data_IF_726684954249
#
_entry.id   IF_726684954249
#
_cell.length_a   1.000
_cell.length_b   1.000
_cell.length_c   1.000
_cell.angle_alpha   90.00
_cell.angle_beta   90.00
_cell.angle_gamma   90.00
#
_symmetry.space_group_name_H-M   'P 1'
#
loop_
_entity.id
_entity.type
_entity.pdbx_description
1 polymer ?
#
# COMPACT_ATOMS: atom_id res chain seq x y z
N UNK A 1 20.86 13.52 -2.09
CA UNK A 1 20.11 13.54 -0.97
C UNK A 1 20.55 12.15 -0.17
N UNK A 2 21.18 11.84 0.82
CA UNK A 2 21.28 10.36 1.55
C UNK A 2 20.03 11.29 2.96
N UNK A 3 19.18 9.86 2.99
CA UNK A 3 18.45 10.18 3.99
C UNK A 3 19.25 9.19 5.32
N UNK A 4 19.18 9.48 6.04
CA UNK A 4 19.36 8.64 7.65
C UNK A 4 19.47 6.83 7.37
N UNK A 5 20.20 5.95 8.14
CA UNK A 5 19.18 4.59 8.29
C UNK A 5 20.10 4.30 9.73
N UNK A 6 18.60 4.33 10.37
CA UNK A 6 17.30 4.31 9.93
C UNK A 6 17.04 5.47 9.98
N UNK A 7 15.72 5.90 9.14
CA UNK A 7 14.49 7.04 8.96
C UNK A 7 13.52 6.83 9.91
N UNK A 8 13.45 7.33 11.32
CA UNK A 8 12.07 8.08 12.39
C UNK A 8 11.98 9.04 11.83
N UNK A 9 10.53 9.23 11.53
CA UNK A 9 9.97 10.45 11.49
C UNK A 9 8.54 10.33 12.37
N UNK A 10 8.68 11.94 13.39
CA UNK A 10 7.61 11.39 14.55
C UNK A 10 6.39 11.93 14.10
N UNK A 11 5.89 12.68 12.86
CA UNK A 11 4.62 12.66 12.47
C UNK A 11 4.28 12.34 10.82
N UNK A 12 4.07 13.32 9.90
CA UNK A 12 3.60 12.62 8.59
C UNK A 12 4.47 12.59 7.95
N UNK A 13 5.40 11.57 6.90
CA UNK A 13 6.05 11.84 6.13
C UNK A 13 5.27 11.93 4.65
N UNK A 14 5.55 13.58 4.17
CA UNK A 14 4.87 13.80 2.66
C UNK A 14 6.32 13.86 1.64
N UNK A 15 6.20 12.93 0.64
CA UNK A 15 7.19 12.48 -0.55
C UNK A 15 6.29 12.70 -2.12
N UNK A 16 5.39 13.11 -2.08
CA UNK A 16 4.69 13.26 -2.97
C UNK A 16 5.30 13.94 -4.28
N UNK A 17 5.22 13.50 -5.34
CA UNK A 17 5.71 14.25 -6.45
C UNK A 17 6.99 14.17 -6.22
N UNK A 18 7.89 13.46 -5.61
CA UNK A 18 9.16 13.65 -5.08
C UNK A 18 10.42 13.03 -5.85
N UNK A 19 10.98 13.15 -6.99
CA UNK A 19 12.03 11.98 -7.51
C UNK A 19 13.23 11.18 -6.42
N UNK A 20 12.48 10.82 -5.26
CA UNK A 20 12.73 9.47 -4.44
C UNK A 20 12.78 8.49 -5.05
N UNK A 21 14.04 7.96 -5.36
CA UNK A 21 14.01 6.47 -6.15
C UNK A 21 14.40 5.78 -5.22
N UNK A 22 14.59 5.39 -3.80
CA UNK A 22 14.24 4.65 -2.73
C UNK A 22 14.75 5.61 -1.47
N UNK A 23 13.89 4.65 -0.52
CA UNK A 23 13.76 4.80 0.89
C UNK A 23 15.15 4.04 1.66
N UNK A 24 15.37 4.48 3.11
CA UNK A 24 16.42 3.81 3.74
C UNK A 24 15.76 2.38 4.04
N UNK A 25 16.79 1.48 3.95
CA UNK A 25 15.93 -0.09 4.53
C UNK A 25 15.35 -0.44 6.06
N UNK A 26 15.34 0.89 7.04
CA UNK A 26 14.47 0.15 7.62
C UNK A 26 14.18 2.29 7.88
N UNK A 27 12.34 2.25 7.68
CA UNK A 27 12.26 3.42 7.95
C UNK A 27 10.64 3.46 9.04
N UNK A 28 10.89 3.95 9.98
CA UNK A 28 9.48 4.50 10.23
C UNK A 28 8.89 5.51 10.42
N UNK A 29 7.67 5.63 10.31
CA UNK A 29 6.75 7.33 10.36
C UNK A 29 5.45 7.13 11.65
N UNK A 30 5.88 7.65 12.47
CA UNK A 30 4.45 7.51 13.27
C UNK A 30 3.71 8.26 13.11
N UNK A 31 3.15 8.92 11.91
CA UNK A 31 1.95 9.33 11.26
C UNK A 31 1.85 8.69 10.06
N UNK A 32 1.43 9.39 8.90
CA UNK A 32 1.11 9.37 7.54
C UNK A 32 2.31 8.91 6.70
N UNK A 33 2.78 8.13 5.69
CA UNK A 33 3.66 8.16 4.39
C UNK A 33 2.98 8.30 3.23
N UNK A 34 3.12 9.77 2.40
CA UNK A 34 2.65 9.74 1.57
C UNK A 34 3.54 9.76 0.74
N UNK A 35 3.59 8.81 -0.71
CA UNK A 35 4.61 8.52 -1.44
C UNK A 35 4.48 8.78 -2.95
N UNK A 36 2.82 9.08 -2.96
CA UNK A 36 2.13 9.07 -4.46
C UNK A 36 2.93 9.97 -5.22
N UNK A 37 2.97 9.35 -6.95
CA UNK A 37 3.43 9.89 -7.49
C UNK A 37 5.05 10.37 -7.87
N UNK A 38 5.24 9.26 -6.58
CA UNK A 38 7.16 9.43 -6.45
C UNK A 38 8.05 8.64 -7.32
N UNK A 39 9.67 8.89 -7.64
CA UNK A 39 9.91 8.18 -8.67
C UNK A 39 10.11 6.70 -7.89
N UNK A 40 9.73 6.31 -6.62
CA UNK A 40 9.90 5.36 -5.60
C UNK A 40 9.66 4.09 -6.62
N UNK A 41 10.54 2.94 -6.60
CA UNK A 41 10.60 1.33 -7.33
C UNK A 41 10.57 0.57 -6.48
N UNK A 42 10.77 0.64 -5.04
CA UNK A 42 10.70 -0.25 -4.28
C UNK A 42 10.77 0.16 -2.64
N UNK A 43 9.33 -0.61 -1.87
CA UNK A 43 9.16 -0.05 -0.39
C UNK A 43 10.74 -0.51 0.32
N UNK A 44 10.96 0.16 1.63
CA UNK A 44 11.93 -0.51 2.75
C UNK A 44 11.71 -1.91 2.85
N UNK A 45 12.79 -2.42 3.66
CA UNK A 45 12.76 -3.71 4.08
C UNK A 45 12.38 -3.91 5.44
N UNK A 46 11.70 -2.56 6.06
CA UNK A 46 11.15 -2.62 7.28
C UNK A 46 10.79 -1.28 7.10
N UNK A 47 9.54 -1.55 7.20
CA UNK A 47 8.47 -0.40 7.01
C UNK A 47 7.04 -0.72 8.18
N UNK A 48 7.50 0.68 9.09
CA UNK A 48 6.53 1.15 9.84
C UNK A 48 6.00 2.39 9.80
N UNK A 49 4.20 2.02 9.48
CA UNK A 49 3.77 3.24 9.70
C UNK A 49 2.67 3.25 10.58
N UNK A 50 2.09 4.26 11.04
CA UNK A 50 0.83 4.22 12.08
C UNK A 50 -0.40 4.74 11.57
N UNK A 51 -0.06 5.45 10.66
CA UNK A 51 -1.47 5.98 9.87
C UNK A 51 -1.80 5.54 8.18
N UNK A 52 -2.15 5.92 7.32
CA UNK A 52 -2.21 5.82 5.98
C UNK A 52 -0.83 5.41 5.61
N UNK A 53 -1.04 4.77 4.42
CA UNK A 53 0.28 4.82 3.33
C UNK A 53 -0.59 5.08 1.87
N UNK A 54 0.24 6.25 1.05
CA UNK A 54 -0.16 6.23 -0.05
C UNK A 54 1.13 5.83 -0.89
N UNK A 55 0.35 5.04 -2.13
CA UNK A 55 1.56 4.84 -3.22
C UNK A 55 1.08 4.59 -4.58
N UNK A 56 -0.14 5.75 -4.83
CA UNK A 56 -0.55 5.69 -5.54
C UNK A 56 0.29 6.73 -6.92
N UNK A 57 0.25 5.91 -8.17
CA UNK A 57 1.32 6.13 -9.14
C UNK A 57 2.53 6.04 -9.23
N UNK A 58 3.10 5.02 -8.10
CA UNK A 58 4.70 4.72 -8.17
C UNK A 58 4.98 3.55 -8.72
N UNK A 59 6.03 3.78 -9.36
CA UNK A 59 6.80 2.60 -10.41
C UNK A 59 7.00 1.12 -8.96
N UNK A 60 6.19 1.29 -8.14
CA UNK A 60 6.27 -0.07 -7.22
C UNK A 60 5.54 -1.24 -8.11
N UNK A 61 6.12 -2.67 -8.43
CA UNK A 61 5.72 -3.39 -8.82
C UNK A 61 5.13 -4.87 -7.67
N UNK A 62 5.69 -4.59 -6.40
CA UNK A 62 5.31 -5.27 -5.71
C UNK A 62 5.28 -5.06 -4.14
N UNK A 63 4.81 -5.90 -3.08
CA UNK A 63 4.09 -5.41 -1.82
C UNK A 63 5.16 -6.07 -0.99
N UNK A 64 5.70 -6.20 -0.08
CA UNK A 64 6.10 -6.75 1.20
C UNK A 64 5.04 -8.11 1.51
N UNK A 65 5.58 -9.16 1.75
CA UNK A 65 4.54 -10.18 2.19
C UNK A 65 4.34 -9.74 3.91
N UNK A 66 2.76 -9.99 4.29
CA UNK A 66 2.41 -9.35 5.25
C UNK A 66 2.60 -8.23 5.81
N UNK A 67 2.53 -7.48 4.94
CA UNK A 67 2.42 -5.77 4.84
C UNK A 67 0.75 -5.30 5.90
N UNK A 68 1.60 -4.69 7.06
CA UNK A 68 0.16 -3.94 7.62
C UNK A 68 0.46 -2.82 7.81
N UNK A 69 -0.91 -2.23 7.28
CA UNK A 69 -1.14 -0.51 7.47
C UNK A 69 -2.31 -0.51 8.20
N UNK A 70 -2.01 0.77 9.52
CA UNK A 70 -3.31 0.52 10.82
C UNK A 70 -4.51 1.26 9.88
N UNK A 71 -3.61 2.81 9.07
CA UNK A 71 -5.19 3.02 8.21
C UNK A 71 -5.25 2.89 6.85
N UNK A 72 -5.85 3.82 5.82
CA UNK A 72 -5.74 3.42 4.53
C UNK A 72 -4.55 3.03 3.83
N UNK A 73 -4.82 2.37 2.95
CA UNK A 73 -3.79 1.41 1.68
C UNK A 73 -4.30 2.14 0.60
N UNK A 74 -3.78 3.10 0.01
CA UNK A 74 -3.60 3.01 -1.68
C UNK A 74 -2.87 2.62 -2.24
N UNK A 75 -3.77 1.94 -3.67
CA UNK A 75 -2.26 1.13 -4.70
C UNK A 75 -2.66 1.56 -6.21
N UNK A 76 -3.67 3.00 -5.72
CA UNK A 76 -4.20 3.43 -7.32
C UNK A 76 -3.27 3.76 -8.01
N UNK A 77 -3.37 3.10 -9.98
CA UNK A 77 -2.44 3.35 -11.07
C UNK A 77 -1.16 2.46 -10.95
N UNK A 78 -0.82 1.96 -9.74
CA UNK A 78 0.57 1.07 -9.48
C UNK A 78 0.68 -0.10 -10.34
N UNK A 79 2.12 -0.32 -11.34
CA UNK A 79 1.98 -1.74 -12.04
C UNK A 79 1.87 -2.58 -11.66
N UNK A 80 1.11 -2.86 -10.15
CA UNK A 80 1.26 -4.18 -9.46
C UNK A 80 -0.13 -4.89 -10.14
N UNK A 81 0.29 -6.41 -10.46
CA UNK A 81 -0.65 -7.58 -10.95
C UNK A 81 -0.97 -8.50 -9.77
N UNK A 82 -0.36 -8.49 -8.64
CA UNK A 82 -1.19 -9.58 -7.51
C UNK A 82 -0.94 -8.51 -5.81
N UNK A 83 -1.86 -8.63 -5.35
CA UNK A 83 -1.45 -8.00 -3.97
C UNK A 83 -0.59 -9.52 -2.80
N UNK A 84 0.29 -9.26 -1.96
CA UNK A 84 0.40 -9.90 -1.37
C UNK A 84 0.06 -10.94 -0.20
N UNK A 85 0.10 -11.92 -0.06
CA UNK A 85 -0.96 -13.05 0.85
C UNK A 85 -0.50 -12.76 2.31
N UNK A 86 -1.42 -12.26 3.31
CA UNK A 86 -1.82 -11.85 4.22
C UNK A 86 -1.79 -9.92 4.35
N UNK A 87 -2.19 -9.53 3.49
CA UNK A 87 -1.92 -8.21 3.68
C UNK A 87 -3.20 -7.51 4.46
N UNK A 88 -2.71 -6.64 5.06
CA UNK A 88 -3.95 -6.18 6.44
C UNK A 88 -3.98 -4.49 6.82
N UNK A 89 -4.90 -4.42 6.43
CA UNK A 89 -5.46 -2.76 6.06
C UNK A 89 -6.42 -2.65 6.99
N UNK A 90 -5.70 -1.40 7.85
CA UNK A 90 -6.87 -1.04 9.31
C UNK A 90 -7.77 -0.07 9.07
N UNK A 91 -8.04 0.66 7.74
CA UNK A 91 -9.28 1.33 6.82
C UNK A 91 -9.39 0.63 5.60
N UNK A 92 -9.34 1.49 4.70
CA UNK A 92 -9.72 1.57 3.03
C UNK A 92 -8.95 0.48 2.28
N UNK A 93 -9.21 0.00 1.43
CA UNK A 93 -8.21 -0.12 0.64
C UNK A 93 -8.69 -0.01 -1.21
N UNK A 94 -7.80 0.62 -1.81
CA UNK A 94 -7.82 1.58 -3.37
C UNK A 94 -7.19 0.57 -4.13
N UNK A 95 -7.71 -0.41 -5.29
CA UNK A 95 -6.94 -0.72 -6.00
C UNK A 95 -7.30 -0.44 -7.59
N UNK A 96 -7.96 0.83 -7.72
CA UNK A 96 -8.31 1.46 -9.12
C UNK A 96 -6.89 1.65 -10.30
N UNK A 97 -7.85 1.58 -11.28
CA UNK A 97 -6.52 1.63 -12.16
C UNK A 97 -4.82 0.56 -12.30
N UNK A 98 -5.06 -0.53 -11.35
CA UNK A 98 -4.13 -1.47 -11.05
C UNK A 98 -4.27 -2.66 -11.95
N UNK A 99 -3.51 -3.52 -12.09
CA UNK A 99 -3.73 -4.75 -13.04
C UNK A 99 -4.15 -5.84 -12.78
N UNK A 100 -4.46 -5.85 -11.50
CA UNK A 100 -4.73 -6.59 -10.11
C UNK A 100 -6.44 -7.75 -11.21
N UNK A 101 -6.26 -9.06 -11.36
CA UNK A 101 -7.66 -9.52 -11.53
C UNK A 101 -8.35 -10.94 -10.48
N UNK A 102 -7.32 -11.06 -9.70
CA UNK A 102 -7.83 -11.75 -8.54
C UNK A 102 -6.99 -11.45 -7.02
N UNK A 103 -8.19 -11.57 -5.96
CA UNK A 103 -6.93 -11.54 -4.62
C UNK A 103 -6.55 -12.40 -3.90
N UNK A 104 -5.52 -12.50 -3.63
CA UNK A 104 -4.63 -13.87 -3.01
C UNK A 104 -5.80 -13.67 -1.50
N UNK A 105 -5.41 -15.28 -0.88
CA UNK A 105 -6.14 -15.77 0.17
C UNK A 105 -5.72 -14.98 1.26
N UNK A 106 -6.42 -14.82 2.38
CA UNK A 106 -6.02 -14.59 3.79
C UNK A 106 -5.54 -12.80 3.85
N UNK A 107 -6.10 -12.26 2.96
CA UNK A 107 -6.65 -10.66 3.41
C UNK A 107 -7.57 -10.37 4.00
N UNK A 108 -6.90 -9.59 4.60
CA UNK A 108 -7.93 -8.49 5.66
C UNK A 108 -7.92 -6.86 5.64
N UNK A 109 -8.95 -6.62 5.46
CA UNK A 109 -9.50 -4.94 4.72
C UNK A 109 -10.83 -4.42 6.06
N UNK A 110 -10.22 -3.22 6.90
CA UNK A 110 -11.37 -3.63 7.89
C UNK A 110 -12.36 -2.58 8.04
N UNK A 111 -12.10 -1.85 6.55
CA UNK A 111 -12.99 -0.60 6.02
C UNK A 111 -13.13 -1.45 4.01
N UNK A 112 -13.52 -0.79 3.43
CA UNK A 112 -14.04 -0.94 2.16
C UNK A 112 -12.93 -1.06 1.17
N UNK A 113 -13.35 -1.89 -0.18
CA UNK A 113 -12.52 -2.42 -0.99
C UNK A 113 -12.74 -1.62 -2.09
N UNK A 114 -12.13 -0.30 -2.69
CA UNK A 114 -12.37 0.44 -3.70
C UNK A 114 -11.76 -0.50 -5.16
N UNK A 115 -12.49 -1.28 -6.04
CA UNK A 115 -11.46 -1.91 -7.28
C UNK A 115 -11.39 -1.00 -8.29
N UNK A 116 -12.65 0.44 -8.53
CA UNK A 116 -12.36 0.95 -9.52
C UNK A 116 -12.15 0.46 -11.09
N UNK A 117 -13.17 -0.24 -11.75
CA UNK A 117 -13.45 -0.77 -12.58
C UNK A 117 -12.93 -2.44 -12.68
N UNK A 118 -11.99 -2.46 -11.57
CA UNK A 118 -11.19 -4.19 -11.80
C UNK A 118 -12.26 -5.57 -11.61
N UNK A 119 -12.34 -5.92 -12.53
CA UNK A 119 -13.38 -7.15 -12.63
C UNK A 119 -12.77 -8.65 -11.83
N UNK A 120 -12.91 -8.99 -10.58
CA UNK A 120 -12.03 -10.14 -10.02
C UNK A 120 -12.96 -11.21 -10.66
N UNK A 121 -12.24 -12.08 -10.96
CA UNK A 121 -12.81 -13.77 -11.19
C UNK A 121 -13.67 -14.24 -10.25
N UNK A 122 -13.28 -13.70 -8.93
CA UNK A 122 -14.04 -14.50 -7.79
C UNK A 122 -13.26 -13.84 -6.63
N UNK A 123 -14.21 -14.03 -5.49
CA UNK A 123 -13.97 -13.57 -4.21
C UNK A 123 -12.99 -15.09 -3.40
N UNK A 124 -11.98 -14.65 -2.47
CA UNK A 124 -11.86 -16.03 -1.73
C UNK A 124 -12.48 -15.76 -0.76
N UNK A 125 -12.53 -16.95 -0.15
CA UNK A 125 -13.50 -17.57 0.90
C UNK A 125 -12.79 -16.86 1.68
N UNK A 126 -11.44 -17.21 2.09
CA UNK A 126 -10.55 -16.38 3.21
C UNK A 126 -10.36 -14.58 3.08
N UNK A 127 -11.02 -14.31 1.57
CA UNK A 127 -10.98 -12.09 2.08
C UNK A 127 -12.17 -12.18 3.76
N UNK A 128 -11.14 -11.62 4.15
CA UNK A 128 -12.06 -10.10 5.58
C UNK A 128 -12.33 -9.01 5.38
N UNK A 129 -13.70 -8.66 4.46
CA UNK A 129 -14.13 -7.64 4.29
C UNK A 129 -14.84 -7.00 5.92
N UNK A 130 -14.04 -5.57 6.57
CA UNK A 130 -15.32 -5.61 7.35
C UNK A 130 -16.50 -4.33 6.83
N UNK A 131 -16.34 -3.18 5.71
CA UNK A 131 -16.77 -2.68 5.04
C UNK A 131 -17.43 -3.55 3.70
N UNK A 132 -17.83 -2.87 2.47
CA UNK A 132 -18.28 -3.54 0.82
C UNK A 132 -16.98 -3.24 0.28
N UNK A 133 -17.53 -4.09 -1.03
CA UNK A 133 -16.26 -4.10 -2.15
C UNK A 133 -16.89 -3.76 -3.04
N UNK A 134 -17.05 -2.27 -3.77
CA UNK A 134 -17.01 -2.34 -4.74
C UNK A 134 -16.50 -1.56 -6.18
N UNK A 135 -17.17 -2.30 -7.28
CA UNK A 135 -16.44 -2.65 -8.39
C UNK A 135 -16.17 -1.33 -9.29
#
# INVERSE_FOLDING_TARGET
MTLPNPLHVKGNLNLENSDINYLPGVVRVDGNLNLAYSNIVLLPKKLEVAGYLNLAHTKITRLSPYLKIPGDLSLIGMPITQLPPYLSVGGDLYLAHTKITELPPNITVKGDIYLGGIQLKSIPETLRVGGNIYQ
#
